data_IF_483434119980
#
_entry.id   IF_483434119980
#
_cell.length_a   1.000
_cell.length_b   1.000
_cell.length_c   1.000
_cell.angle_alpha   90.00
_cell.angle_beta   90.00
_cell.angle_gamma   90.00
#
_symmetry.space_group_name_H-M   'P 1'
#
loop_
_entity.id
_entity.type
_entity.pdbx_description
1 polymer ?
#
# COMPACT_ATOMS: atom_id res chain seq x y z
N UNK A 1 -8.38 -13.58 6.91
CA UNK A 1 -7.45 -12.97 6.35
C UNK A 1 -7.51 -11.14 7.33
N UNK A 2 -7.10 -10.20 7.41
CA UNK A 2 -7.49 -8.85 8.06
C UNK A 2 -6.47 -7.68 7.71
N UNK A 3 -6.60 -6.47 7.18
CA UNK A 3 -4.96 -5.67 6.96
C UNK A 3 -4.71 -6.19 8.80
N UNK A 4 -3.48 -5.90 8.68
CA UNK A 4 -2.34 -5.44 9.91
C UNK A 4 -1.86 -4.30 9.56
N UNK A 5 -1.48 -3.74 8.53
CA UNK A 5 -0.77 -2.60 8.32
C UNK A 5 -0.66 -2.04 7.51
N UNK A 6 -0.78 -0.18 7.21
CA UNK A 6 -0.15 0.57 6.31
C UNK A 6 0.41 1.09 6.81
N UNK A 7 1.38 1.52 5.90
CA UNK A 7 2.49 2.30 5.46
C UNK A 7 2.37 3.51 4.50
N UNK A 8 2.29 4.63 4.37
CA UNK A 8 1.88 5.80 4.12
C UNK A 8 3.48 6.99 3.57
N UNK A 9 3.65 7.06 2.29
CA UNK A 9 5.21 7.96 2.48
C UNK A 9 4.65 9.19 0.89
N UNK A 10 4.93 10.05 1.82
CA UNK A 10 5.03 11.32 0.54
C UNK A 10 3.68 11.85 0.14
N UNK A 11 2.34 11.14 0.93
CA UNK A 11 1.23 11.31 0.33
C UNK A 11 0.43 12.37 1.33
N UNK A 12 -0.05 13.12 0.67
CA UNK A 12 -0.58 14.80 0.69
C UNK A 12 0.09 15.20 2.39
N UNK A 13 -0.28 15.66 3.50
CA UNK A 13 0.23 15.90 4.91
C UNK A 13 0.74 15.11 5.17
N UNK A 14 1.33 13.65 5.15
CA UNK A 14 1.55 12.82 5.52
C UNK A 14 3.34 12.44 4.65
N UNK A 15 4.23 12.77 5.35
CA UNK A 15 5.70 12.35 4.92
C UNK A 15 6.03 10.87 4.96
N UNK A 16 5.85 10.41 6.36
CA UNK A 16 6.41 8.95 6.53
C UNK A 16 5.38 8.26 7.87
N UNK A 17 4.34 7.64 8.14
CA UNK A 17 3.69 7.11 9.17
C UNK A 17 3.42 5.93 8.81
N UNK A 18 3.86 4.67 9.58
CA UNK A 18 3.02 3.21 9.63
C UNK A 18 1.84 2.99 10.91
N UNK A 19 0.35 2.55 10.19
CA UNK A 19 -0.27 2.47 11.33
C UNK A 19 -0.64 0.72 11.48
N UNK A 20 -0.61 0.02 12.61
CA UNK A 20 -1.07 -0.86 12.70
C UNK A 20 -2.46 -1.17 12.92
N UNK A 21 -2.97 -2.37 12.43
CA UNK A 21 -4.72 -2.22 12.72
C UNK A 21 -4.76 -3.40 13.27
N UNK A 22 -5.78 -3.90 14.37
CA UNK A 22 -6.17 -4.50 15.17
C UNK A 22 -8.06 -5.37 14.35
N UNK A 23 -8.34 -6.64 14.86
CA UNK A 23 -9.73 -6.60 15.16
C UNK A 23 -10.44 -5.44 14.57
N UNK A 24 -10.39 -4.19 15.69
CA UNK A 24 -10.85 -3.31 15.41
C UNK A 24 -10.03 -2.24 15.79
N UNK A 25 -10.19 -1.17 14.55
CA UNK A 25 -9.38 0.17 15.00
C UNK A 25 -9.76 1.08 14.75
N UNK A 26 -9.87 2.50 15.57
CA UNK A 26 -10.62 4.11 15.82
C UNK A 26 -9.51 4.61 15.77
N UNK A 27 -9.55 5.69 14.47
CA UNK A 27 -9.06 6.84 14.09
C UNK A 27 -9.40 7.92 15.02
N UNK A 28 -9.26 8.66 15.60
CA UNK A 28 -9.43 9.54 16.77
C UNK A 28 -8.16 10.85 16.26
N UNK A 29 -8.71 12.43 16.32
CA UNK A 29 -8.29 13.37 16.02
C UNK A 29 -9.01 14.93 15.30
N UNK A 30 -8.66 15.65 15.34
CA UNK A 30 -9.05 17.35 15.26
C UNK A 30 -9.29 16.78 13.67
N UNK A 31 -9.97 17.69 12.79
CA UNK A 31 -10.04 18.12 11.12
C UNK A 31 -9.11 18.28 11.47
N UNK A 32 -8.23 17.79 9.60
CA UNK A 32 -7.24 17.91 8.92
C UNK A 32 -5.85 17.23 9.67
N UNK A 33 -5.89 16.58 10.92
CA UNK A 33 -5.24 15.77 11.63
C UNK A 33 -4.49 14.21 10.48
N UNK A 34 -5.05 14.18 9.25
CA UNK A 34 -4.69 13.04 8.51
C UNK A 34 -5.60 11.48 8.55
N UNK A 35 -6.63 12.09 9.32
CA UNK A 35 -7.78 10.95 9.13
C UNK A 35 -8.12 10.51 7.81
N UNK A 36 -8.60 11.85 7.07
CA UNK A 36 -9.08 11.39 5.74
C UNK A 36 -7.78 11.29 5.00
N UNK A 37 -6.85 11.01 4.86
CA UNK A 37 -5.47 10.98 4.09
C UNK A 37 -5.11 9.76 4.44
N UNK A 38 -5.32 8.91 5.72
CA UNK A 38 -5.20 7.17 5.77
C UNK A 38 -6.64 6.57 5.04
N UNK A 39 -7.48 7.28 5.09
CA UNK A 39 -8.64 6.67 4.39
C UNK A 39 -8.86 6.52 2.64
N UNK A 40 -7.78 7.68 2.42
CA UNK A 40 -7.90 7.69 0.93
C UNK A 40 -6.86 6.66 0.65
N UNK A 41 -5.68 6.54 1.40
CA UNK A 41 -4.48 5.98 1.32
C UNK A 41 -5.11 3.83 1.18
N UNK A 42 -5.87 3.71 2.02
CA UNK A 42 -6.01 2.86 2.02
C UNK A 42 -7.50 2.41 0.66
N UNK A 43 -8.29 3.42 0.01
CA UNK A 43 -8.94 3.18 -0.84
C UNK A 43 -7.77 2.92 -1.91
N UNK A 44 -6.92 3.95 -2.14
CA UNK A 44 -5.91 3.44 -3.14
C UNK A 44 -5.76 2.40 -3.77
N UNK A 45 -5.37 1.93 -1.72
CA UNK A 45 -4.72 0.11 -2.41
C UNK A 45 -5.81 -0.76 -2.75
N UNK A 46 -6.81 -0.61 -2.29
CA UNK A 46 -8.21 -1.82 -2.19
C UNK A 46 -9.07 -1.84 -3.47
N UNK A 47 -8.59 -0.36 -3.75
CA UNK A 47 -9.22 0.01 -5.37
C UNK A 47 -8.55 -0.69 -6.37
N UNK A 48 -7.54 -1.63 -6.36
CA UNK A 48 -6.88 -1.88 -7.07
C UNK A 48 -7.43 -3.73 -7.30
N UNK A 49 -7.77 -4.14 -5.69
CA UNK A 49 -8.05 -5.73 -5.96
C UNK A 49 -9.53 -6.01 -6.42
N UNK A 50 -10.05 -4.56 -6.91
CA UNK A 50 -11.47 -4.73 -7.08
C UNK A 50 -11.44 -5.35 -8.81
N UNK A 51 -12.27 -6.42 -8.86
CA UNK A 51 -12.20 -7.19 -10.41
C UNK A 51 -13.03 -6.22 -11.50
N UNK A 52 -13.74 -4.80 -11.21
CA UNK A 52 -14.40 -3.89 -11.70
C UNK A 52 -13.69 -2.45 -11.46
N UNK A 53 -12.54 -2.73 -10.84
CA UNK A 53 -12.64 -1.60 -9.85
C UNK A 53 -11.47 -0.48 -10.81
N UNK A 54 -11.97 0.99 -11.08
CA UNK A 54 -10.85 1.13 -11.64
C UNK A 54 -9.96 1.99 -10.53
N UNK A 55 -8.93 2.12 -11.09
CA UNK A 55 -7.61 2.37 -9.79
C UNK A 55 -7.74 3.82 -9.95
N UNK A 56 -7.48 4.26 -8.39
CA UNK A 56 -7.48 5.42 -7.66
C UNK A 56 -6.58 6.32 -8.70
N UNK A 57 -6.69 7.16 -9.16
CA UNK A 57 -6.02 8.28 -10.17
C UNK A 57 -5.48 9.27 -9.01
N UNK A 58 -4.03 9.17 -9.16
CA UNK A 58 -3.08 10.36 -8.44
C UNK A 58 -2.96 11.65 -8.91
N UNK A 59 -3.31 12.42 -8.20
CA UNK A 59 -3.07 13.58 -9.54
C UNK A 59 -1.56 14.93 -8.62
N UNK A 60 -1.21 16.41 -9.25
CA UNK A 60 -0.27 16.89 -8.30
C UNK A 60 -0.79 17.21 -7.08
N UNK A 61 -1.63 17.38 -6.46
CA UNK A 61 -1.76 17.58 -5.59
C UNK A 61 -1.91 16.46 -4.15
N UNK A 62 -1.63 15.50 -4.50
CA UNK A 62 -1.81 14.13 -3.40
C UNK A 62 -0.34 13.98 -3.22
N UNK A 63 0.57 14.77 -3.87
CA UNK A 63 2.10 14.62 -3.22
C UNK A 63 2.44 15.43 -2.12
N UNK A 64 3.23 15.13 -1.15
CA UNK A 64 3.79 15.85 -0.34
C UNK A 64 4.38 16.51 -0.46
N UNK A 65 4.29 18.22 0.00
CA UNK A 65 5.20 18.91 -0.41
C UNK A 65 5.58 19.59 0.90
N UNK A 66 7.06 19.94 1.34
CA UNK A 66 7.66 20.48 1.99
C UNK A 66 7.88 22.42 1.88
N UNK A 67 8.42 23.05 3.20
CA UNK A 67 8.70 24.04 3.02
C UNK A 67 9.85 24.36 2.09
N UNK A 68 10.33 23.43 1.16
CA UNK A 68 11.71 23.61 0.76
C UNK A 68 11.49 22.96 -0.83
N UNK A 69 10.22 22.65 -0.82
CA UNK A 69 9.55 21.77 -2.23
C UNK A 69 8.19 22.13 -2.36
N UNK A 70 8.07 22.88 -2.87
CA UNK A 70 6.32 23.60 -3.54
C UNK A 70 6.04 22.79 -4.60
N UNK A 71 7.34 22.37 -5.30
CA UNK A 71 6.73 21.69 -6.68
C UNK A 71 6.43 20.32 -6.68
N UNK A 72 5.26 19.98 -7.08
CA UNK A 72 5.29 18.38 -7.15
C UNK A 72 6.21 17.65 -8.34
N UNK A 73 6.93 18.34 -9.48
CA UNK A 73 7.57 17.64 -10.28
C UNK A 73 8.84 17.19 -9.57
N UNK A 74 9.02 17.43 -8.51
CA UNK A 74 10.91 17.12 -7.59
C UNK A 74 10.35 16.93 -6.10
N UNK A 75 8.66 16.20 -5.97
CA UNK A 75 8.26 16.16 -5.09
C UNK A 75 9.03 13.89 -4.72
N UNK A 76 8.89 13.71 -3.76
CA UNK A 76 9.25 12.08 -3.57
C UNK A 76 8.32 11.48 -3.97
N UNK A 77 8.44 10.57 -4.70
CA UNK A 77 7.44 9.18 -5.15
C UNK A 77 6.31 8.87 -3.51
N UNK A 78 5.14 9.31 -4.14
CA UNK A 78 4.33 8.53 -3.09
C UNK A 78 4.18 7.17 -3.20
N UNK A 79 4.39 6.91 -1.93
CA UNK A 79 4.56 5.40 -1.57
C UNK A 79 3.61 4.46 -0.56
N UNK A 80 2.92 3.42 -1.00
CA UNK A 80 1.67 3.19 -0.18
C UNK A 80 1.96 1.67 0.14
N UNK A 81 1.83 0.99 1.26
CA UNK A 81 1.82 -0.42 1.29
C UNK A 81 1.10 -1.04 2.33
N UNK A 82 0.00 -1.87 1.93
CA UNK A 82 -1.30 -2.37 2.92
C UNK A 82 -0.24 -3.53 3.13
N UNK A 83 -0.20 -4.27 4.39
CA UNK A 83 -0.37 -5.71 4.29
C UNK A 83 -1.43 -6.50 4.52
N UNK A 84 -2.21 -7.63 4.43
CA UNK A 84 -2.68 -8.41 4.80
C UNK A 84 -2.10 -9.77 5.48
N UNK A 85 -2.63 -10.11 6.33
CA UNK A 85 -2.05 -11.50 7.53
C UNK A 85 -3.34 -12.04 7.75
N UNK A 86 -3.22 -13.29 7.72
CA UNK A 86 -4.24 -14.55 8.36
C UNK A 86 -4.20 -14.50 9.72
N UNK A 87 -5.42 -14.75 10.36
CA UNK A 87 -5.97 -14.83 11.71
C UNK A 87 -5.49 -15.89 11.53
N UNK A 88 -6.50 -16.79 11.65
CA UNK A 88 -6.12 -18.56 11.38
C UNK A 88 -5.83 -19.24 10.73
N UNK A 89 -5.18 -19.81 10.27
CA UNK A 89 -5.00 -21.00 9.35
C UNK A 89 -6.16 -21.08 8.21
N UNK A 90 -6.41 -20.24 7.97
CA UNK A 90 -8.22 -20.13 6.90
C UNK A 90 -7.38 -20.65 5.61
N UNK A 91 -6.45 -21.28 5.13
CA UNK A 91 -6.15 -21.64 3.54
C UNK A 91 -5.96 -23.05 3.48
N UNK A 92 -6.47 -23.12 2.39
CA UNK A 92 -6.45 -24.53 2.28
C UNK A 92 -4.70 -24.67 1.86
N UNK A 93 -4.07 -25.55 2.00
CA UNK A 93 -2.52 -25.81 1.68
C UNK A 93 -2.44 -25.70 0.15
N UNK A 94 -3.04 -26.01 -1.20
CA UNK A 94 -3.01 -26.19 -1.85
C UNK A 94 -3.42 -24.77 -2.63
N UNK A 95 -3.99 -24.03 -1.77
CA UNK A 95 -3.59 -22.08 -2.55
C UNK A 95 -2.53 -21.71 -1.84
N UNK A 96 -1.92 -22.10 -0.81
CA UNK A 96 -0.90 -21.59 -0.29
C UNK A 96 0.41 -22.32 -1.42
N UNK A 97 0.57 -23.37 -2.02
CA UNK A 97 0.93 -23.63 -2.75
C UNK A 97 1.36 -23.15 -3.87
N UNK A 98 0.36 -22.73 -4.26
CA UNK A 98 -0.48 -21.98 -5.93
C UNK A 98 0.36 -20.53 -5.61
N UNK A 99 0.11 -19.88 -4.31
CA UNK A 99 0.48 -18.64 -4.35
C UNK A 99 1.42 -18.19 -3.52
N UNK A 100 1.75 -19.18 -2.60
CA UNK A 100 3.76 -19.32 -2.12
C UNK A 100 4.49 -19.52 -2.36
N UNK A 101 5.56 -19.59 -2.14
CA UNK A 101 6.60 -20.31 -2.62
C UNK A 101 7.68 -18.93 -3.14
N UNK A 102 8.97 -19.65 -3.53
CA UNK A 102 9.97 -18.16 -4.56
C UNK A 102 8.91 -17.74 -5.98
N UNK A 103 8.67 -16.43 -5.63
CA UNK A 103 8.45 -15.29 -6.36
C UNK A 103 6.45 -15.67 -6.21
N UNK A 104 5.82 -16.43 -5.27
CA UNK A 104 4.52 -15.90 -4.97
C UNK A 104 4.34 -15.12 -4.03
N UNK A 105 2.73 -14.82 -4.36
CA UNK A 105 2.45 -13.65 -3.60
C UNK A 105 2.29 -13.04 -1.81
N UNK A 106 2.64 -14.62 -1.49
CA UNK A 106 1.96 -14.97 0.07
C UNK A 106 3.98 -15.63 0.24
N UNK A 107 3.66 -14.29 1.29
CA UNK A 107 5.46 -14.65 2.03
C UNK A 107 4.55 -15.19 3.37
N UNK A 108 5.20 -16.05 4.32
CA UNK A 108 5.25 -16.60 5.79
C UNK A 108 6.27 -15.78 6.77
N UNK A 109 5.58 -15.42 7.70
CA UNK A 109 6.45 -14.74 8.88
C UNK A 109 6.20 -15.26 10.20
N UNK A 110 7.81 -15.13 11.13
CA UNK A 110 7.27 -15.85 12.30
C UNK A 110 7.19 -17.12 12.97
N UNK A 111 7.67 -17.83 13.84
CA UNK A 111 8.05 -19.05 13.75
C UNK A 111 6.90 -20.02 13.72
N UNK A 112 5.18 -19.45 13.70
CA UNK A 112 3.90 -19.83 13.12
C UNK A 112 4.10 -20.20 11.37
N UNK A 113 5.14 -19.81 10.85
CA UNK A 113 4.39 -19.38 8.88
C UNK A 113 3.09 -18.68 9.00
N UNK A 114 2.86 -17.36 9.68
CA UNK A 114 1.63 -17.08 9.55
C UNK A 114 1.84 -16.41 7.96
N UNK A 115 0.39 -16.66 6.60
CA UNK A 115 0.61 -16.01 5.72
C UNK A 115 -0.08 -14.47 5.65
N UNK A 116 1.14 -14.31 5.08
CA UNK A 116 0.85 -12.51 4.91
C UNK A 116 1.15 -11.97 3.18
N UNK A 117 0.27 -11.59 3.26
CA UNK A 117 0.27 -10.62 1.45
C UNK A 117 0.85 -9.13 1.59
N UNK A 118 1.17 -8.59 0.70
CA UNK A 118 1.71 -7.16 0.72
C UNK A 118 1.74 -6.56 -0.36
N UNK A 119 0.59 -5.52 -0.79
CA UNK A 119 0.69 -4.53 -1.37
C UNK A 119 1.58 -3.50 -1.68
N UNK A 120 2.12 -2.98 -2.74
CA UNK A 120 2.62 -1.60 -2.41
C UNK A 120 2.66 -1.03 -3.98
N UNK A 121 1.76 0.16 -3.66
CA UNK A 121 1.55 1.47 -4.95
C UNK A 121 2.33 2.25 -4.46
N UNK A 122 2.80 2.90 -5.77
CA UNK A 122 4.47 3.58 -5.91
C UNK A 122 3.63 4.84 -7.39
N UNK A 123 3.04 6.27 -6.63
CA UNK A 123 3.56 6.79 -8.01
C UNK A 123 4.43 8.23 -7.90
N UNK A 124 4.23 8.33 -9.18
CA UNK A 124 5.85 9.80 -9.26
C UNK A 124 4.82 10.37 -10.28
N UNK A 125 5.92 11.46 -10.08
CA UNK A 125 5.07 12.71 -11.45
C UNK A 125 6.29 12.30 -12.45
N UNK A 126 5.54 12.34 -13.63
CA UNK A 126 6.54 11.95 -14.87
C UNK A 126 6.39 13.50 -16.19
N UNK A 127 7.23 14.00 -15.54
CA UNK A 127 8.09 15.27 -16.42
C UNK A 127 7.91 15.17 -17.81
N UNK A 128 7.96 13.64 -18.46
CA UNK A 128 7.93 13.25 -19.85
C UNK A 128 6.29 13.57 -20.20
N UNK A 129 5.53 12.61 -19.94
CA UNK A 129 4.20 12.61 -19.99
C UNK A 129 3.05 14.22 -19.35
N UNK A 130 4.09 14.61 -18.61
CA UNK A 130 3.03 15.57 -17.71
C UNK A 130 2.24 15.18 -16.66
N UNK A 131 1.94 14.08 -15.90
CA UNK A 131 1.22 13.17 -15.67
C UNK A 131 1.67 12.66 -14.49
N UNK A 132 0.73 11.91 -13.52
CA UNK A 132 1.37 10.94 -12.54
C UNK A 132 1.12 9.46 -13.28
N UNK A 133 2.44 8.98 -13.14
CA UNK A 133 2.43 7.30 -13.36
C UNK A 133 2.26 6.93 -11.86
N UNK A 134 1.02 5.60 -12.10
CA UNK A 134 0.95 4.78 -10.82
C UNK A 134 1.42 3.53 -10.99
N UNK A 135 1.92 2.49 -10.20
CA UNK A 135 2.49 1.36 -10.21
C UNK A 135 1.99 0.50 -9.12
N UNK A 136 1.29 -0.69 -9.16
CA UNK A 136 1.05 -1.72 -8.11
C UNK A 136 1.72 -3.12 -8.17
N UNK A 137 1.79 -3.44 -7.48
CA UNK A 137 3.01 -4.21 -7.19
C UNK A 137 2.59 -5.35 -5.99
N UNK A 138 2.59 -6.73 -6.03
CA UNK A 138 2.57 -7.33 -4.71
C UNK A 138 3.95 -7.31 -4.41
N UNK A 139 4.63 -8.14 -3.15
CA UNK A 139 5.75 -8.14 -2.94
C UNK A 139 6.31 -9.35 -2.15
N UNK A 140 7.46 -10.02 -2.42
CA UNK A 140 7.91 -11.04 -1.81
C UNK A 140 8.41 -11.26 -0.52
N UNK A 141 8.14 -11.97 0.24
CA UNK A 141 9.27 -11.94 1.16
C UNK A 141 10.72 -10.78 1.37
N UNK A 142 11.14 -10.82 0.39
CA UNK A 142 12.34 -9.49 0.54
C UNK A 142 12.32 -8.08 0.50
N UNK A 143 10.72 -8.28 0.29
CA UNK A 143 10.16 -6.37 -0.03
C UNK A 143 10.32 -6.34 -1.59
N UNK A 144 10.68 -7.52 -2.13
CA UNK A 144 10.99 -6.79 -3.77
C UNK A 144 9.70 -6.81 -4.63
N UNK A 145 9.26 -5.78 -5.62
CA UNK A 145 8.19 -5.99 -6.21
C UNK A 145 8.13 -7.98 -7.21
N UNK A 146 7.19 -8.39 -6.93
CA UNK A 146 7.48 -9.49 -7.85
C UNK A 146 6.58 -9.11 -9.30
N UNK A 147 7.22 -9.18 -10.59
CA UNK A 147 7.23 -9.75 -11.59
C UNK A 147 5.50 -9.42 -12.33
N UNK A 148 5.03 -8.80 -12.65
CA UNK A 148 3.57 -8.80 -13.10
C UNK A 148 3.77 -9.78 -14.24
N UNK A 149 3.16 -11.37 -14.80
CA UNK A 149 3.41 -11.95 -15.65
C UNK A 149 2.22 -12.00 -15.95
#
# INVERSE_FOLDING_TARGET
MQITELTIRNFRGIKDLTLEFDSTTVLIGENNSGKTTVLHALRACLSKLRSNGRAVVFDEYDFHLDENSKDPTQAEPIELILTFQETDKEWPAEIEQQLGGDGGIISFVGAEETARIRLKVIAKYSAVTGDVETEFNFLDANENPLANK
#
